data_IF_963880733897
#
_entry.id   IF_963880733897
#
_cell.length_a   1.000
_cell.length_b   1.000
_cell.length_c   1.000
_cell.angle_alpha   90.00
_cell.angle_beta   90.00
_cell.angle_gamma   90.00
#
_symmetry.space_group_name_H-M   'P 1'
#
loop_
_entity.id
_entity.type
_entity.pdbx_description
1 polymer ?
#
# COMPACT_ATOMS: atom_id res chain seq x y z
N UNK A 1 21.42 67.69 -7.12
CA UNK A 1 20.75 67.59 -5.91
C UNK A 1 19.45 66.94 -5.54
N UNK A 2 19.74 65.94 -4.30
CA UNK A 2 18.26 65.93 -4.56
C UNK A 2 17.47 66.04 -3.63
N UNK A 3 16.44 66.59 -4.01
CA UNK A 3 15.03 67.20 -3.54
C UNK A 3 14.45 66.26 -2.20
N UNK A 4 14.43 67.36 -1.15
CA UNK A 4 13.74 66.83 -0.13
C UNK A 4 12.21 65.77 -0.31
N UNK A 5 11.54 66.36 -1.39
CA UNK A 5 10.37 65.76 -1.31
C UNK A 5 10.91 64.32 -2.17
N UNK A 6 11.84 64.06 -2.90
CA UNK A 6 12.27 62.49 -3.37
C UNK A 6 12.45 61.77 -2.26
N UNK A 7 13.65 62.71 -0.98
CA UNK A 7 13.85 61.89 0.44
C UNK A 7 13.11 61.08 0.96
N UNK A 8 11.41 61.93 1.01
CA UNK A 8 10.65 61.94 1.99
C UNK A 8 9.95 60.55 1.52
N UNK A 9 9.79 60.31 -0.31
CA UNK A 9 9.35 59.41 -0.91
C UNK A 9 10.20 58.05 -1.00
N UNK A 10 11.22 58.48 -0.93
CA UNK A 10 12.42 56.87 -0.91
C UNK A 10 12.12 56.35 0.87
N UNK A 11 12.07 57.56 1.59
CA UNK A 11 12.05 57.00 2.95
C UNK A 11 10.69 56.17 3.27
N UNK A 12 9.69 56.75 2.46
CA UNK A 12 7.99 56.09 2.74
C UNK A 12 8.11 54.73 2.19
N UNK A 13 8.77 54.53 1.00
CA UNK A 13 9.03 53.34 0.00
C UNK A 13 9.86 52.30 1.13
N UNK A 14 10.85 52.97 1.88
CA UNK A 14 11.74 51.96 2.57
C UNK A 14 11.28 51.33 3.96
N UNK A 15 10.22 51.98 4.49
CA UNK A 15 9.42 51.66 5.97
C UNK A 15 7.94 50.87 5.41
N UNK A 16 7.78 51.09 4.07
CA UNK A 16 6.46 50.20 3.49
C UNK A 16 6.92 48.72 2.89
N UNK A 17 8.06 48.65 2.64
CA UNK A 17 9.10 47.67 2.30
C UNK A 17 9.78 46.94 3.59
N UNK A 18 9.88 47.06 4.99
CA UNK A 18 10.10 46.94 5.53
C UNK A 18 9.02 46.09 6.48
N UNK A 19 7.72 46.23 6.53
CA UNK A 19 7.03 45.95 6.87
C UNK A 19 6.25 44.74 6.52
N UNK A 20 6.19 45.11 5.01
CA UNK A 20 5.98 43.99 4.35
C UNK A 20 7.13 42.54 4.30
N UNK A 21 8.34 42.76 4.61
CA UNK A 21 9.48 41.63 4.95
C UNK A 21 8.91 41.50 5.84
N UNK A 22 8.87 42.15 7.30
CA UNK A 22 8.32 41.47 8.39
C UNK A 22 6.94 40.95 8.18
N UNK A 23 6.13 41.10 7.57
CA UNK A 23 4.53 40.25 7.37
C UNK A 23 4.97 38.50 6.27
N UNK A 24 6.11 38.99 5.10
CA UNK A 24 6.69 37.85 4.84
C UNK A 24 7.36 36.73 5.41
N UNK A 25 8.05 37.51 6.43
CA UNK A 25 8.98 36.68 7.13
C UNK A 25 8.01 36.03 8.76
N UNK A 26 6.74 36.42 8.46
CA UNK A 26 5.84 35.95 9.83
C UNK A 26 5.25 34.41 8.98
N UNK A 27 4.53 34.80 7.39
CA UNK A 27 3.75 33.81 6.57
C UNK A 27 4.95 32.54 6.45
N UNK A 28 6.48 32.97 6.32
CA UNK A 28 6.97 31.96 6.20
C UNK A 28 7.38 31.25 7.34
N UNK A 29 7.75 31.46 8.22
CA UNK A 29 7.49 30.77 9.69
C UNK A 29 6.28 30.36 10.19
N UNK A 30 5.17 30.74 9.74
CA UNK A 30 3.93 30.01 9.89
C UNK A 30 3.63 28.63 9.11
N UNK A 31 4.09 28.84 7.84
CA UNK A 31 4.36 28.00 6.77
C UNK A 31 5.42 26.79 7.12
N UNK A 32 6.17 27.04 7.36
CA UNK A 32 7.51 25.96 8.04
C UNK A 32 6.71 25.18 9.17
N UNK A 33 6.20 26.06 9.65
CA UNK A 33 5.63 25.33 11.52
C UNK A 33 4.51 24.19 10.95
N UNK A 34 3.66 24.57 10.02
CA UNK A 34 2.77 23.78 9.17
C UNK A 34 3.52 22.67 8.78
N UNK A 35 4.56 22.91 7.40
CA UNK A 35 4.77 21.64 7.09
C UNK A 35 5.74 21.09 7.14
N UNK A 36 6.28 21.55 8.99
CA UNK A 36 6.84 20.47 9.92
C UNK A 36 5.79 19.54 10.65
N UNK A 37 4.56 19.71 11.13
CA UNK A 37 3.99 19.61 11.66
C UNK A 37 3.34 18.09 10.72
N UNK A 38 2.81 18.80 9.56
CA UNK A 38 2.79 17.64 8.66
C UNK A 38 3.38 16.70 7.71
N UNK A 39 4.78 17.26 7.83
CA UNK A 39 5.40 15.83 7.76
C UNK A 39 6.08 14.69 8.92
N UNK A 40 5.82 15.90 10.16
CA UNK A 40 5.87 14.48 11.31
C UNK A 40 4.71 13.25 11.54
N UNK A 41 3.39 13.93 10.89
CA UNK A 41 2.42 13.36 11.13
C UNK A 41 2.15 12.34 10.00
N UNK A 42 2.80 12.33 8.30
CA UNK A 42 2.94 11.97 7.95
C UNK A 42 4.31 10.40 7.55
N UNK A 43 5.37 11.01 8.53
CA UNK A 43 5.97 10.14 8.76
C UNK A 43 5.37 9.12 9.90
N UNK A 44 4.31 8.99 10.83
CA UNK A 44 3.93 8.37 11.90
C UNK A 44 3.09 7.67 11.21
N UNK A 45 2.45 7.80 9.86
CA UNK A 45 1.36 7.30 9.56
C UNK A 45 1.91 6.51 8.44
N UNK A 46 2.82 6.87 7.80
CA UNK A 46 4.08 5.70 7.30
C UNK A 46 4.44 4.54 7.97
N UNK A 47 4.91 4.87 9.27
CA UNK A 47 5.48 4.07 9.75
C UNK A 47 4.68 2.74 10.25
N UNK A 48 3.49 3.82 10.42
CA UNK A 48 2.41 2.60 11.09
C UNK A 48 1.75 1.27 9.91
N UNK A 49 1.52 2.43 8.81
CA UNK A 49 1.10 1.47 7.30
C UNK A 49 1.96 0.30 7.11
N UNK A 50 3.40 0.69 7.03
CA UNK A 50 4.63 -0.08 6.85
C UNK A 50 4.46 -1.40 7.34
N UNK A 51 4.25 -1.17 9.14
CA UNK A 51 3.86 -2.60 10.03
C UNK A 51 2.95 -3.49 9.62
N UNK A 52 1.66 -2.96 9.58
CA UNK A 52 0.77 -3.14 9.11
C UNK A 52 0.56 -3.76 7.32
N UNK A 53 1.65 -3.22 6.67
CA UNK A 53 2.09 -3.67 5.47
C UNK A 53 2.40 -4.90 5.39
N UNK A 54 3.43 -4.90 6.08
CA UNK A 54 4.76 -6.35 6.81
C UNK A 54 3.96 -6.92 7.10
N UNK A 55 2.74 -6.92 8.33
CA UNK A 55 1.87 -7.87 8.79
C UNK A 55 1.01 -8.63 7.81
N UNK A 56 0.79 -7.92 6.58
CA UNK A 56 0.24 -8.36 5.50
C UNK A 56 0.76 -9.12 4.89
N UNK A 57 1.86 -8.68 4.59
CA UNK A 57 2.70 -9.61 3.61
C UNK A 57 3.22 -11.08 4.00
N UNK A 58 3.41 -10.75 5.56
CA UNK A 58 3.94 -12.36 6.01
C UNK A 58 2.48 -13.09 6.03
N UNK A 59 1.57 -12.83 6.05
CA UNK A 59 -0.14 -13.46 6.57
C UNK A 59 -0.11 -13.79 5.25
N UNK A 60 -0.48 -12.68 3.94
CA UNK A 60 -0.14 -13.80 2.92
C UNK A 60 0.59 -14.56 2.12
N UNK A 61 1.81 -14.58 2.55
CA UNK A 61 2.85 -15.50 2.24
C UNK A 61 2.41 -17.06 3.03
N UNK A 62 1.78 -16.46 4.54
CA UNK A 62 1.76 -17.85 5.25
C UNK A 62 0.17 -18.64 4.34
N UNK A 63 -0.51 -17.64 3.91
CA UNK A 63 -2.29 -18.21 3.54
C UNK A 63 -1.70 -18.93 2.09
N UNK A 64 -0.76 -18.62 0.66
CA UNK A 64 -0.46 -18.74 -0.34
C UNK A 64 0.13 -20.03 0.27
N UNK A 65 1.22 -20.50 1.56
CA UNK A 65 1.56 -21.40 1.39
C UNK A 65 0.55 -23.04 1.99
N UNK A 66 -0.24 -22.35 2.74
CA UNK A 66 -1.33 -23.12 3.16
C UNK A 66 -1.91 -23.54 1.96
N UNK A 67 -2.63 -22.69 1.28
CA UNK A 67 -3.74 -22.92 -0.07
C UNK A 67 -2.52 -23.81 -1.07
N UNK A 68 -1.38 -23.78 -1.65
CA UNK A 68 -0.52 -24.15 -2.28
C UNK A 68 -0.40 -25.81 -1.99
N UNK A 69 0.00 -25.69 -0.08
CA UNK A 69 0.04 -27.05 0.37
C UNK A 69 -0.83 -28.16 0.22
N UNK A 70 -2.23 -27.41 0.58
CA UNK A 70 -3.72 -27.85 0.18
C UNK A 70 -4.01 -28.57 -1.29
N UNK A 71 -3.73 -27.71 -2.43
CA UNK A 71 -3.77 -28.02 -3.68
C UNK A 71 -2.85 -28.66 -3.99
N UNK A 72 -1.56 -29.16 -3.52
CA UNK A 72 -0.71 -30.30 -3.69
C UNK A 72 -1.51 -31.84 -3.19
N UNK A 73 -1.72 -31.50 -1.77
CA UNK A 73 -2.51 -32.85 -1.34
C UNK A 73 -3.86 -33.23 -2.32
N UNK A 74 -4.45 -31.76 -2.63
CA UNK A 74 -5.77 -32.54 -3.20
C UNK A 74 -6.02 -33.03 -4.65
N UNK A 75 -4.68 -32.48 -5.19
CA UNK A 75 -4.23 -33.10 -6.73
C UNK A 75 -3.04 -34.03 -6.75
N UNK A 76 -3.19 -34.35 -5.46
CA UNK A 76 -1.98 -36.00 -5.25
C UNK A 76 -1.65 -37.00 -4.73
N UNK A 77 -1.39 -37.89 -4.78
CA UNK A 77 -1.25 -39.25 -4.40
C UNK A 77 -0.50 -39.31 -3.39
N UNK A 78 -0.68 -40.57 -2.57
CA UNK A 78 -0.08 -40.97 -1.95
C UNK A 78 1.23 -41.82 -1.77
N UNK A 79 2.04 -42.14 -0.93
CA UNK A 79 3.10 -42.63 -1.83
C UNK A 79 3.26 -44.31 -2.46
N UNK A 80 1.90 -45.03 -1.68
CA UNK A 80 1.44 -45.81 -2.44
C UNK A 80 0.45 -45.63 -3.95
N UNK A 81 0.47 -44.68 -4.52
CA UNK A 81 -0.15 -44.43 -5.81
C UNK A 81 -1.55 -43.38 -5.25
N UNK A 82 -2.25 -44.30 -4.04
CA UNK A 82 -3.34 -43.53 -4.21
C UNK A 82 -4.32 -41.89 -4.06
N UNK A 83 -5.11 -41.70 -4.90
CA UNK A 83 -5.53 -39.61 -4.85
C UNK A 83 -5.71 -39.50 -3.91
N UNK A 84 -5.74 -38.30 -3.44
CA UNK A 84 -5.74 -38.05 -2.08
C UNK A 84 -7.27 -37.70 -1.61
N UNK A 85 -7.70 -36.70 -3.21
CA UNK A 85 -8.76 -36.26 -3.35
C UNK A 85 -9.90 -36.87 -4.58
N UNK A 86 -10.86 -36.81 -5.06
CA UNK A 86 -11.65 -37.07 -6.18
C UNK A 86 -10.90 -35.82 -7.61
N UNK A 87 -10.73 -35.21 -7.38
CA UNK A 87 -10.34 -33.52 -7.98
C UNK A 87 -8.65 -34.12 -8.77
N UNK A 88 -9.28 -34.23 -9.92
CA UNK A 88 -7.37 -34.45 -11.08
C UNK A 88 -7.04 -33.09 -11.46
N UNK A 89 -7.48 -32.22 -11.74
CA UNK A 89 -6.82 -30.77 -11.70
C UNK A 89 -7.38 -29.87 -11.42
N UNK A 90 -6.71 -28.34 -11.54
CA UNK A 90 -7.11 -27.19 -10.94
C UNK A 90 -8.63 -26.59 -11.39
N UNK A 91 -8.94 -26.86 -12.77
CA UNK A 91 -10.54 -26.67 -13.50
C UNK A 91 -11.23 -27.31 -12.53
N UNK A 92 -11.14 -28.45 -12.12
CA UNK A 92 -12.09 -28.82 -11.37
C UNK A 92 -12.23 -28.77 -9.78
N UNK A 93 -11.41 -28.04 -9.03
CA UNK A 93 -11.39 -27.33 -8.49
C UNK A 93 -12.12 -26.01 -8.54
N UNK A 94 -11.50 -25.64 -9.15
CA UNK A 94 -11.78 -24.27 -9.61
C UNK A 94 -13.71 -24.13 -9.59
N UNK A 95 -14.10 -25.17 -10.23
CA UNK A 95 -15.43 -25.65 -10.78
C UNK A 95 -16.51 -25.58 -9.24
N UNK A 96 -15.72 -26.43 -8.73
CA UNK A 96 -16.70 -26.94 -7.18
C UNK A 96 -16.44 -25.72 -6.45
N UNK A 97 -15.60 -25.04 -6.38
CA UNK A 97 -15.17 -23.83 -5.64
C UNK A 97 -16.52 -22.55 -5.81
N UNK A 98 -16.76 -22.58 -6.96
CA UNK A 98 -17.80 -21.73 -7.51
C UNK A 98 -18.86 -22.43 -7.74
N UNK A 99 -19.38 -23.35 -7.78
CA UNK A 99 -20.53 -24.10 -7.57
C UNK A 99 -21.15 -24.46 -6.19
N UNK A 100 -20.44 -23.91 -5.41
CA UNK A 100 -20.61 -23.92 -3.64
C UNK A 100 -20.38 -23.16 -3.23
N UNK A 101 -19.45 -21.88 -3.66
CA UNK A 101 -19.13 -20.58 -2.95
C UNK A 101 -19.29 -19.64 -4.23
N UNK A 102 -19.89 -19.30 -4.76
CA UNK A 102 -20.49 -18.26 -5.95
C UNK A 102 -21.14 -17.26 -5.17
N UNK A 103 -20.59 -16.03 -5.30
CA UNK A 103 -21.43 -14.44 -4.79
C UNK A 103 -20.50 -14.04 -3.41
N UNK A 104 -19.61 -15.28 -3.40
CA UNK A 104 -18.85 -14.10 -2.14
C UNK A 104 -17.49 -13.54 -2.87
N UNK A 105 -17.38 -12.52 -1.71
CA UNK A 105 -16.46 -11.43 -2.22
C UNK A 105 -15.22 -12.82 -2.63
N UNK A 106 -14.78 -12.33 -3.80
CA UNK A 106 -13.08 -13.06 -3.85
C UNK A 106 -13.15 -14.30 -4.59
N UNK A 107 -14.14 -14.91 -4.80
CA UNK A 107 -14.48 -16.20 -5.00
C UNK A 107 -15.51 -15.78 -6.90
N UNK A 108 -14.47 -15.36 -7.55
CA UNK A 108 -14.63 -15.10 -8.59
C UNK A 108 -13.66 -16.01 -9.57
N UNK A 109 -14.23 -16.31 -10.70
CA UNK A 109 -13.66 -17.90 -11.74
C UNK A 109 -12.19 -16.93 -11.64
N UNK A 110 -12.00 -15.55 -12.37
CA UNK A 110 -11.01 -15.21 -12.47
C UNK A 110 -9.87 -14.77 -11.34
N UNK A 111 -10.32 -14.66 -10.27
CA UNK A 111 -9.94 -14.41 -8.88
C UNK A 111 -9.42 -15.49 -7.87
N UNK A 112 -10.17 -16.80 -8.27
CA UNK A 112 -9.56 -18.61 -7.95
C UNK A 112 -8.60 -18.76 -8.77
N UNK A 113 -8.30 -19.17 -10.37
CA UNK A 113 -7.33 -18.98 -11.11
C UNK A 113 -5.99 -18.06 -11.26
N UNK A 114 -6.17 -16.89 -10.21
CA UNK A 114 -5.65 -16.30 -10.33
C UNK A 114 -4.31 -16.70 -8.77
N UNK A 115 -5.42 -16.39 -7.75
CA UNK A 115 -5.03 -16.54 -6.45
C UNK A 115 -4.50 -18.46 -6.29
N UNK A 116 -4.76 -19.68 -7.25
CA UNK A 116 -4.56 -20.89 -6.72
C UNK A 116 -3.23 -21.48 -7.64
N UNK A 117 -3.26 -20.22 -8.76
CA UNK A 117 -2.17 -20.34 -9.98
C UNK A 117 -0.72 -19.78 -8.39
N UNK A 118 -1.18 -18.30 -7.85
CA UNK A 118 -0.19 -18.07 -7.21
C UNK A 118 0.38 -18.56 -6.20
N UNK A 119 -0.62 -19.23 -5.38
CA UNK A 119 -0.30 -20.05 -4.31
C UNK A 119 0.72 -21.24 -4.94
N UNK A 120 0.38 -21.93 -5.69
CA UNK A 120 0.92 -22.85 -6.06
C UNK A 120 3.20 -22.48 -6.34
N UNK A 121 2.59 -21.61 -7.31
CA UNK A 121 4.28 -20.54 -7.76
C UNK A 121 5.01 -20.43 -6.52
N UNK A 122 3.98 -20.16 -5.47
CA UNK A 122 4.79 -19.16 -3.98
C UNK A 122 5.31 -20.55 -3.34
N UNK A 123 4.37 -21.55 -3.49
CA UNK A 123 5.07 -22.98 -3.00
C UNK A 123 6.07 -23.48 -3.24
N UNK A 124 6.15 -23.58 -4.69
CA UNK A 124 7.68 -24.19 -5.40
C UNK A 124 8.37 -23.25 -5.05
N UNK A 125 8.15 -21.87 -4.75
CA UNK A 125 9.33 -21.14 -4.42
C UNK A 125 9.41 -21.03 -3.22
N UNK A 126 8.94 -21.55 -2.61
CA UNK A 126 9.47 -21.53 -1.02
C UNK A 126 10.22 -23.18 -0.56
N UNK A 127 10.29 -23.73 -1.95
CA UNK A 127 11.17 -25.23 -1.58
C UNK A 127 12.09 -25.20 -1.54
#
# INVERSE_FOLDING_TARGET
>A
AVNLATLNVLLADREASKVRLAELAQLHAALQAQYEALAKEHAVRIAESSGERELGLRSESTYLNIIGGLLTLLLGKSPAGKSYSSFQNMDAVVSALLAHHEGRPGISERTLWSKLAQARRHLEASR
#
